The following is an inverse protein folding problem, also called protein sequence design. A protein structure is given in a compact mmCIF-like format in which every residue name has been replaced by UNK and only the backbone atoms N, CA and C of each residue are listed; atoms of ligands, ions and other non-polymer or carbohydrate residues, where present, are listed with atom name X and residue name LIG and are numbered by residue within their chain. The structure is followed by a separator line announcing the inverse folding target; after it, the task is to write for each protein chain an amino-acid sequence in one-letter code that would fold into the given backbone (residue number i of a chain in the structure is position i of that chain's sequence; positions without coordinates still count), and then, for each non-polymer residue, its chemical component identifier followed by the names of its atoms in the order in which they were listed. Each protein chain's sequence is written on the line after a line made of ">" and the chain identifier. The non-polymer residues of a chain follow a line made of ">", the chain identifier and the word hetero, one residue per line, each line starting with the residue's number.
data_IF_126210236755
#
_entry.id   IF_126210236755
#
_cell.length_a   1.000
_cell.length_b   1.000
_cell.length_c   1.000
_cell.angle_alpha   90.00
_cell.angle_beta   90.00
_cell.angle_gamma   90.00
#
_symmetry.space_group_name_H-M   'P 1'
#
loop_
_entity.id
_entity.type
_entity.pdbx_description
1 polymer ?
#
# COMPACT_ATOMS: atom_id res chain seq x y z
N UNK A 1 50.17 32.11 20.89
CA UNK A 1 49.91 31.01 21.39
C UNK A 1 49.39 29.83 21.49
N UNK A 2 49.47 28.90 20.71
CA UNK A 2 49.08 27.60 20.17
C UNK A 2 47.34 27.40 20.22
N UNK A 3 47.21 27.99 18.71
CA UNK A 3 46.00 26.60 18.04
C UNK A 3 46.34 26.35 16.62
N UNK A 4 46.93 25.63 16.00
CA UNK A 4 47.52 25.27 14.96
C UNK A 4 47.59 23.77 14.44
N UNK A 5 46.68 22.87 15.72
CA UNK A 5 47.25 21.74 15.33
C UNK A 5 46.03 20.44 15.12
N UNK A 6 44.73 21.32 15.09
CA UNK A 6 43.53 19.99 15.22
C UNK A 6 43.07 19.66 13.78
N UNK A 7 43.87 20.08 12.71
CA UNK A 7 43.51 20.27 11.39
C UNK A 7 43.60 19.04 10.65
N UNK A 8 44.99 18.80 11.11
CA UNK A 8 45.44 16.79 10.34
C UNK A 8 44.84 16.02 11.27
N UNK A 9 44.18 16.06 12.56
CA UNK A 9 43.63 14.57 13.21
C UNK A 9 42.44 14.35 12.44
N UNK A 10 41.53 15.63 12.19
CA UNK A 10 40.37 15.40 11.54
C UNK A 10 40.10 15.06 10.51
N UNK A 11 41.12 15.38 9.65
CA UNK A 11 41.56 14.67 8.13
C UNK A 11 41.98 13.33 8.09
N UNK A 12 42.63 13.31 9.39
CA UNK A 12 43.39 11.47 9.73
C UNK A 12 41.55 10.81 9.88
N UNK A 13 41.04 11.31 11.11
CA UNK A 13 39.51 10.47 11.39
C UNK A 13 38.96 10.59 10.10
N UNK A 14 38.47 11.76 9.30
CA UNK A 14 37.84 11.32 7.97
C UNK A 14 38.18 10.57 6.86
N UNK A 15 39.57 9.98 6.76
CA UNK A 15 40.38 9.36 5.76
C UNK A 15 39.67 7.67 6.53
N UNK A 16 39.74 7.61 7.73
CA UNK A 16 39.70 6.25 8.97
C UNK A 16 38.26 6.10 8.53
N UNK A 17 37.52 7.08 8.85
CA UNK A 17 36.36 6.73 8.55
C UNK A 17 35.81 5.84 6.81
N UNK A 18 36.21 6.56 6.16
CA UNK A 18 35.90 6.45 4.61
C UNK A 18 36.59 5.18 4.35
N UNK A 19 37.61 4.69 5.18
CA UNK A 19 38.22 3.18 4.68
C UNK A 19 37.29 2.05 5.40
N UNK A 20 36.93 2.26 6.76
CA UNK A 20 35.74 1.31 7.84
C UNK A 20 34.67 1.63 6.79
N UNK A 21 34.21 2.15 6.45
CA UNK A 21 32.76 2.17 5.59
C UNK A 21 33.25 1.31 4.43
N UNK A 22 34.34 1.34 3.33
CA UNK A 22 34.58 0.48 2.35
C UNK A 22 35.00 -0.61 2.38
N UNK A 23 35.62 -1.02 3.80
CA UNK A 23 35.53 -2.29 4.02
C UNK A 23 34.37 -3.42 4.81
N UNK A 24 33.54 -2.43 5.36
CA UNK A 24 32.42 -3.26 5.72
C UNK A 24 31.30 -3.22 4.70
N UNK A 25 31.21 -2.13 3.83
CA UNK A 25 30.60 -2.62 2.82
C UNK A 25 30.80 -3.66 1.38
N UNK A 26 32.15 -3.62 1.39
CA UNK A 26 32.91 -4.63 0.84
C UNK A 26 32.86 -5.99 1.78
N UNK A 27 32.75 -6.18 2.84
CA UNK A 27 32.89 -7.52 3.30
C UNK A 27 30.93 -8.21 3.43
N UNK A 28 29.89 -6.67 3.96
CA UNK A 28 29.02 -7.27 3.69
C UNK A 28 28.58 -7.10 1.98
N UNK A 29 28.81 -7.03 0.69
CA UNK A 29 28.81 -7.53 -0.56
C UNK A 29 29.39 -8.61 -0.45
N UNK A 30 30.04 -9.08 0.07
CA UNK A 30 30.88 -10.50 -0.37
C UNK A 30 30.60 -11.14 0.75
N UNK A 31 29.58 -11.48 1.65
CA UNK A 31 28.87 -12.42 3.02
C UNK A 31 27.83 -12.83 2.22
N UNK A 32 26.70 -11.55 0.99
CA UNK A 32 25.61 -11.54 0.79
C UNK A 32 26.09 -12.73 -0.21
N UNK A 33 27.43 -12.18 -1.49
CA UNK A 33 27.31 -13.06 -2.98
C UNK A 33 27.57 -14.64 -2.70
N UNK A 34 28.28 -14.67 -1.13
CA UNK A 34 28.40 -16.25 -1.03
C UNK A 34 27.11 -16.42 -0.41
N UNK A 35 26.15 -16.43 0.59
CA UNK A 35 25.00 -16.75 0.91
C UNK A 35 24.10 -16.99 -0.47
N UNK A 36 24.17 -15.89 -1.43
CA UNK A 36 23.41 -16.50 -2.86
C UNK A 36 24.15 -17.74 -3.27
N UNK A 37 25.25 -18.01 -3.70
CA UNK A 37 26.47 -19.06 -4.20
C UNK A 37 26.02 -19.92 -3.87
N UNK A 38 26.03 -19.99 -2.11
CA UNK A 38 25.99 -21.55 -1.21
C UNK A 38 24.06 -21.94 -1.48
N UNK A 39 23.32 -21.11 -1.39
CA UNK A 39 21.55 -21.02 -1.86
C UNK A 39 21.66 -21.50 -3.17
N UNK A 40 22.14 -21.24 -4.47
CA UNK A 40 22.01 -21.19 -5.59
C UNK A 40 22.81 -22.39 -5.69
N UNK A 41 24.34 -23.39 -4.93
CA UNK A 41 24.25 -24.66 -5.04
C UNK A 41 23.45 -25.89 -4.29
N UNK A 42 22.71 -24.98 -3.44
CA UNK A 42 21.46 -25.99 -2.76
C UNK A 42 20.61 -26.44 -3.58
N UNK A 43 20.16 -25.19 -4.02
CA UNK A 43 18.69 -25.62 -4.88
C UNK A 43 18.94 -25.99 -6.47
N UNK A 44 20.08 -26.54 -6.65
CA UNK A 44 20.80 -27.13 -8.29
C UNK A 44 21.00 -28.70 -8.05
N UNK A 45 21.12 -28.53 -6.26
CA UNK A 45 21.42 -30.29 -5.86
C UNK A 45 19.77 -31.08 -5.72
N UNK A 46 19.23 -30.31 -5.61
CA UNK A 46 17.65 -30.35 -4.47
C UNK A 46 16.48 -30.36 -5.51
N UNK A 47 16.50 -29.28 -6.46
CA UNK A 47 16.04 -29.27 -7.39
C UNK A 47 16.17 -29.85 -8.73
N UNK A 48 15.27 -31.50 -8.93
CA UNK A 48 15.13 -31.69 -10.13
C UNK A 48 14.15 -30.94 -10.74
N UNK A 49 14.50 -29.80 -12.28
CA UNK A 49 13.61 -29.62 -12.82
C UNK A 49 13.30 -31.10 -13.92
N UNK A 50 11.96 -31.67 -13.93
CA UNK A 50 11.13 -32.31 -14.81
C UNK A 50 10.85 -31.20 -15.57
N UNK A 51 11.51 -31.63 -16.91
CA UNK A 51 10.64 -30.82 -18.08
C UNK A 51 10.02 -31.16 -18.57
N UNK A 52 8.81 -31.11 -18.08
CA UNK A 52 7.31 -31.26 -17.69
C UNK A 52 7.21 -29.90 -18.58
N UNK A 53 6.94 -29.94 -20.03
CA UNK A 53 6.03 -29.32 -20.80
C UNK A 53 4.67 -29.63 -20.36
N UNK A 54 4.03 -29.34 -19.32
CA UNK A 54 2.92 -29.25 -18.65
C UNK A 54 1.76 -28.05 -19.08
N UNK A 55 1.26 -28.06 -20.29
CA UNK A 55 0.02 -27.42 -20.94
C UNK A 55 -1.01 -27.19 -19.14
N UNK A 56 -0.33 -25.51 -18.82
CA UNK A 56 -1.16 -25.30 -17.93
C UNK A 56 -0.98 -23.95 -18.80
N UNK A 57 -2.28 -23.76 -19.18
CA UNK A 57 -2.15 -22.21 -19.70
C UNK A 57 -1.39 -21.61 -20.59
N UNK A 58 -1.73 -21.28 -21.79
CA UNK A 58 -0.70 -19.84 -22.35
C UNK A 58 -1.21 -19.05 -21.97
N UNK A 59 -2.00 -18.41 -21.01
CA UNK A 59 -2.27 -17.09 -20.36
C UNK A 59 -1.56 -16.89 -19.07
N UNK A 60 -0.80 -18.00 -18.83
CA UNK A 60 -0.02 -17.62 -17.52
C UNK A 60 1.50 -17.22 -18.31
N UNK A 61 1.94 -17.74 -18.94
CA UNK A 61 3.12 -17.70 -19.72
C UNK A 61 2.62 -16.09 -20.36
N UNK A 62 2.27 -16.02 -21.12
CA UNK A 62 2.16 -14.17 -21.13
C UNK A 62 2.03 -13.63 -20.63
N UNK A 63 1.40 -13.50 -19.74
CA UNK A 63 0.96 -12.88 -18.25
C UNK A 63 2.58 -12.75 -18.10
N UNK A 64 3.44 -13.61 -17.40
CA UNK A 64 4.26 -13.62 -17.02
C UNK A 64 5.06 -12.97 -17.47
N UNK A 65 5.16 -13.00 -19.05
CA UNK A 65 6.24 -12.53 -19.94
C UNK A 65 5.94 -11.14 -20.09
N UNK A 66 4.97 -10.00 -20.09
CA UNK A 66 4.14 -8.92 -19.39
C UNK A 66 4.80 -8.78 -18.26
N UNK A 67 4.96 -9.47 -17.36
CA UNK A 67 5.38 -9.05 -15.95
C UNK A 67 6.52 -8.88 -15.62
N UNK A 68 7.43 -10.30 -16.72
CA UNK A 68 9.08 -10.04 -16.38
C UNK A 68 9.80 -8.86 -17.14
N UNK A 69 9.09 -8.43 -17.72
CA UNK A 69 9.90 -7.02 -18.28
C UNK A 69 10.68 -5.82 -17.91
N UNK A 70 11.89 -5.85 -17.34
CA UNK A 70 12.72 -5.38 -16.53
C UNK A 70 12.32 -4.05 -16.50
N UNK A 71 11.54 -3.49 -18.21
CA UNK A 71 11.33 -2.11 -17.18
C UNK A 71 10.23 -1.86 -17.68
N UNK A 72 8.94 -2.80 -18.33
CA UNK A 72 7.23 -2.90 -18.29
C UNK A 72 6.87 -2.94 -16.92
N UNK A 73 7.46 -3.49 -15.85
CA UNK A 73 7.38 -4.73 -14.55
C UNK A 73 6.82 -3.09 -13.77
N UNK A 74 7.66 -2.38 -13.75
CA UNK A 74 7.21 -0.83 -12.84
C UNK A 74 5.45 -0.44 -13.26
N UNK A 75 5.45 0.44 -14.68
CA UNK A 75 4.34 1.08 -14.65
C UNK A 75 2.99 -0.23 -14.78
N UNK A 76 3.34 -1.55 -14.88
CA UNK A 76 2.40 -2.37 -14.85
C UNK A 76 1.85 -2.72 -13.34
N UNK A 77 2.57 -2.54 -12.50
CA UNK A 77 2.16 -2.64 -11.34
C UNK A 77 1.69 -1.78 -10.48
N UNK A 78 1.60 -0.53 -11.10
CA UNK A 78 1.14 0.69 -11.14
C UNK A 78 -0.56 0.21 -11.55
N UNK A 79 -0.57 0.00 -12.61
CA UNK A 79 -1.50 0.22 -13.53
C UNK A 79 -2.57 -0.56 -13.17
N UNK A 80 -2.03 -1.84 -12.24
CA UNK A 80 -2.85 -2.78 -11.81
C UNK A 80 -3.55 -2.38 -10.33
N UNK A 81 -2.97 -1.25 -9.93
CA UNK A 81 -2.92 -0.47 -8.20
C UNK A 81 -3.66 0.15 -8.52
N UNK A 82 -3.72 0.62 -9.79
CA UNK A 82 -4.55 1.97 -10.44
C UNK A 82 -6.23 1.58 -10.91
N UNK A 83 -5.96 -0.01 -11.41
CA UNK A 83 -7.21 -0.64 -11.81
C UNK A 83 -8.26 -1.01 -10.71
N UNK A 84 -7.36 -1.11 -9.25
CA UNK A 84 -8.22 -1.69 -8.24
C UNK A 84 -8.81 -0.42 -7.71
N UNK A 85 -8.13 0.24 -7.20
CA UNK A 85 -8.65 2.06 -6.84
C UNK A 85 -9.69 1.93 -8.28
N UNK A 86 -9.73 1.92 -9.33
CA UNK A 86 -10.65 2.42 -10.12
C UNK A 86 -12.16 1.44 -9.92
N UNK A 87 -11.73 0.19 -9.62
CA UNK A 87 -13.06 -0.80 -9.38
C UNK A 87 -13.58 -0.69 -8.45
N UNK A 88 -12.58 -0.16 -6.93
CA UNK A 88 -13.35 0.06 -5.87
C UNK A 88 -13.97 1.38 -5.97
N UNK A 89 -13.41 2.31 -6.42
CA UNK A 89 -14.26 3.75 -6.39
C UNK A 89 -15.48 3.87 -7.52
N UNK A 90 -15.47 3.54 -8.20
CA UNK A 90 -17.13 3.20 -9.68
C UNK A 90 -17.72 2.27 -9.07
N UNK A 91 -17.22 1.32 -8.43
CA UNK A 91 -18.07 -0.04 -7.89
C UNK A 91 -18.68 0.68 -6.63
N UNK A 92 -17.81 1.39 -5.70
CA UNK A 92 -18.46 1.78 -4.45
C UNK A 92 -19.76 3.04 -5.03
N UNK A 93 -19.36 3.52 -5.84
CA UNK A 93 -20.73 4.40 -6.07
C UNK A 93 -22.01 3.84 -6.19
N UNK A 94 -22.56 3.04 -6.86
CA UNK A 94 -23.55 2.54 -7.08
C UNK A 94 -24.20 2.31 -5.28
N UNK A 95 -23.68 0.92 -4.89
CA UNK A 95 -23.90 0.63 -2.84
C UNK A 95 -24.07 1.74 -2.28
N UNK A 96 -23.15 3.08 -2.52
CA UNK A 96 -23.08 4.72 -1.57
C UNK A 96 -24.38 5.15 -1.85
N UNK A 97 -24.77 5.77 -3.30
CA UNK A 97 -26.30 5.64 -3.24
C UNK A 97 -27.42 4.88 -3.04
N UNK A 98 -27.77 3.92 -2.54
CA UNK A 98 -28.46 2.93 -2.35
C UNK A 98 -28.16 3.16 -0.88
N UNK A 99 -27.51 2.99 -0.20
CA UNK A 99 -27.19 3.39 1.40
C UNK A 99 -27.75 5.03 1.86
N UNK A 100 -27.39 5.49 1.09
CA UNK A 100 -27.67 7.38 1.07
C UNK A 100 -28.95 7.95 1.30
N UNK A 101 -29.53 7.43 0.09
CA UNK A 101 -31.24 7.15 -0.04
C UNK A 101 -32.41 6.80 0.83
N UNK A 102 -31.75 5.52 1.76
CA UNK A 102 -32.33 5.03 2.36
C UNK A 102 -31.80 5.06 3.81
N UNK A 103 -31.34 6.02 4.14
CA UNK A 103 -30.69 6.84 5.38
C UNK A 103 -31.27 7.98 5.33
N UNK A 104 -31.37 8.72 4.17
CA UNK A 104 -31.72 10.06 4.00
C UNK A 104 -33.60 9.86 3.75
N UNK A 105 -34.34 8.51 3.76
CA UNK A 105 -35.71 8.49 3.37
C UNK A 105 -35.71 8.90 5.31
N UNK A 106 -34.84 7.62 5.84
CA UNK A 106 -35.00 7.72 7.56
C UNK A 106 -35.32 8.88 8.11
N UNK A 107 -34.24 9.80 7.69
CA UNK A 107 -33.79 10.93 8.18
C UNK A 107 -35.40 11.91 7.95
N UNK A 108 -35.88 11.95 7.28
CA UNK A 108 -37.26 12.65 6.68
C UNK A 108 -38.34 11.87 7.63
N UNK A 109 -38.40 10.84 7.47
CA UNK A 109 -39.59 10.51 8.11
C UNK A 109 -39.05 10.62 10.07
N UNK A 110 -37.71 10.70 10.54
CA UNK A 110 -37.53 11.10 11.84
C UNK A 110 -37.56 12.68 11.85
N UNK A 111 -37.64 13.57 10.92
CA UNK A 111 -38.17 14.90 11.48
C UNK A 111 -39.55 14.77 10.96
N UNK A 112 -40.63 14.41 10.38
CA UNK A 112 -41.83 14.09 10.74
C UNK A 112 -42.34 14.05 12.32
N UNK A 113 -41.14 12.62 12.74
CA UNK A 113 -41.73 12.13 14.19
C UNK A 113 -41.74 13.44 15.18
N UNK A 114 -40.70 14.14 14.79
CA UNK A 114 -39.99 15.37 15.70
C UNK A 114 -41.08 16.35 15.84
N UNK A 115 -41.79 16.99 14.81
CA UNK A 115 -42.71 18.29 14.46
C UNK A 115 -43.44 17.82 14.81
N UNK A 116 -44.55 16.38 14.83
CA UNK A 116 -45.35 15.98 15.52
C UNK A 116 -45.58 16.12 16.72
N UNK A 117 -44.17 15.66 17.41
CA UNK A 117 -43.99 15.47 18.95
C UNK A 117 -43.81 17.37 19.30
N UNK A 118 -43.73 18.34 18.83
CA UNK A 118 -44.18 19.76 18.59
C UNK A 118 -42.25 19.93 19.79
N UNK A 119 -40.81 19.22 19.56
CA UNK A 119 -40.16 19.28 19.62
C UNK A 119 -39.63 20.84 19.43
N UNK A 120 -38.65 21.48 20.40
CA UNK A 120 -38.30 22.95 20.13
C UNK A 120 -36.73 22.53 18.92
N UNK A 121 -36.94 23.98 18.48
CA UNK A 121 -36.73 23.76 17.19
C UNK A 121 -34.65 23.82 17.01
N UNK A 122 -34.38 23.82 18.36
CA UNK A 122 -32.85 24.22 18.64
C UNK A 122 -32.34 22.18 19.21
N UNK A 123 -33.20 21.64 19.09
CA UNK A 123 -33.03 19.78 19.06
C UNK A 123 -33.14 19.33 18.73
N UNK A 124 -34.06 19.44 17.32
CA UNK A 124 -34.25 19.02 15.97
C UNK A 124 -32.89 19.46 15.26
N UNK A 125 -32.69 20.52 15.22
CA UNK A 125 -31.58 21.11 14.38
C UNK A 125 -30.04 20.08 14.94
N UNK A 126 -30.01 20.13 15.91
CA UNK A 126 -29.13 19.36 16.63
C UNK A 126 -28.65 18.04 16.38
N UNK A 127 -29.54 17.82 16.83
CA UNK A 127 -30.03 15.81 16.47
C UNK A 127 -30.39 15.31 15.07
N UNK A 128 -30.95 15.70 14.53
CA UNK A 128 -31.47 15.38 13.00
C UNK A 128 -30.88 16.07 12.39
N UNK A 129 -30.70 17.37 12.13
CA UNK A 129 -29.69 18.22 10.81
C UNK A 129 -28.52 18.02 11.14
N UNK A 130 -27.96 17.92 12.42
CA UNK A 130 -26.48 17.62 12.75
C UNK A 130 -26.07 16.43 13.06
N UNK A 131 -26.37 15.70 14.24
CA UNK A 131 -25.17 14.60 14.50
C UNK A 131 -26.12 13.10 13.56
N UNK A 132 -27.61 13.19 13.42
CA UNK A 132 -27.76 11.63 12.30
C UNK A 132 -27.31 12.29 11.32
N UNK A 133 -27.65 13.34 10.54
CA UNK A 133 -27.12 13.53 9.12
C UNK A 133 -25.28 13.43 8.86
N UNK A 134 -25.10 13.88 9.83
CA UNK A 134 -23.72 13.69 9.64
C UNK A 134 -23.31 11.98 9.53
N UNK A 135 -23.44 11.55 10.56
CA UNK A 135 -23.32 10.04 10.85
C UNK A 135 -23.94 9.30 9.55
N UNK A 136 -25.18 9.66 9.24
CA UNK A 136 -25.83 8.73 8.10
C UNK A 136 -24.45 9.37 6.53
N UNK A 137 -24.40 10.18 6.39
CA UNK A 137 -23.29 10.45 5.19
C UNK A 137 -22.15 10.45 5.53
N UNK A 138 -20.89 10.14 6.45
CA UNK A 138 -20.24 9.05 6.57
C UNK A 138 -20.52 7.60 6.36
N UNK A 139 -21.30 7.35 7.23
CA UNK A 139 -21.45 5.70 6.48
C UNK A 139 -21.79 5.20 5.39
N UNK A 140 -22.52 6.13 4.90
CA UNK A 140 -22.99 6.10 3.34
C UNK A 140 -22.04 6.01 2.41
N UNK A 141 -20.64 7.22 2.48
CA UNK A 141 -19.76 7.71 1.53
C UNK A 141 -18.37 6.70 2.11
N UNK A 142 -17.63 6.12 3.32
CA UNK A 142 -16.99 5.44 3.70
C UNK A 142 -17.30 3.66 3.82
N UNK A 143 -18.17 3.71 4.35
CA UNK A 143 -18.57 1.87 4.28
C UNK A 143 -18.75 1.30 2.72
N UNK A 144 -19.31 1.79 1.93
CA UNK A 144 -18.57 1.47 0.96
C UNK A 144 -17.61 0.69 -0.06
N UNK A 145 -16.76 1.96 -0.05
CA UNK A 145 -15.61 1.66 -0.69
C UNK A 145 -14.42 0.89 0.27
N UNK A 146 -14.92 0.93 1.72
CA UNK A 146 -14.07 -0.21 2.06
C UNK A 146 -14.42 -1.33 2.63
N UNK A 147 -15.37 -1.75 2.47
CA UNK A 147 -16.13 -3.32 1.54
C UNK A 147 -16.20 -3.99 0.85
N UNK A 148 -15.62 -2.86 -0.24
CA UNK A 148 -15.13 -4.07 -1.67
C UNK A 148 -13.66 -3.77 -1.36
N UNK A 149 -13.17 -2.98 -1.04
CA UNK A 149 -11.44 -1.96 -1.47
C UNK A 149 -10.58 -3.48 0.02
N UNK A 150 -11.16 -3.89 0.57
CA UNK A 150 -10.70 -4.99 1.74
C UNK A 150 -10.49 -6.60 0.98
N UNK A 151 -11.66 -6.70 0.71
CA UNK A 151 -11.55 -8.05 0.15
C UNK A 151 -10.75 -8.38 -0.86
N UNK A 152 -10.75 -7.23 -1.94
CA UNK A 152 -10.21 -7.40 -3.29
C UNK A 152 -8.80 -6.88 -3.30
N UNK A 153 -8.21 -6.51 -1.96
CA UNK A 153 -6.97 -6.53 -1.14
C UNK A 153 -6.14 -7.31 -0.67
N UNK A 154 -7.22 -7.89 -0.19
CA UNK A 154 -7.04 -9.73 0.71
C UNK A 154 -6.64 -10.56 -0.30
N UNK A 155 -7.52 -10.65 -1.31
CA UNK A 155 -7.20 -11.69 -2.30
C UNK A 155 -6.10 -11.41 -3.40
N UNK A 156 -5.54 -9.98 -3.33
CA UNK A 156 -4.31 -9.56 -3.96
C UNK A 156 -2.99 -9.85 -3.13
N UNK A 157 -3.35 -9.90 -1.67
CA UNK A 157 -2.22 -10.77 -0.93
C UNK A 157 -2.10 -11.64 -0.79
N UNK A 158 -3.40 -13.12 -1.06
CA UNK A 158 -3.07 -13.95 -1.21
C UNK A 158 -2.39 -14.70 -2.57
N UNK A 159 -2.67 -13.75 -3.25
CA UNK A 159 -1.86 -14.17 -5.08
C UNK A 159 -0.69 -13.87 -4.37
N UNK A 160 0.22 -13.50 -3.83
CA UNK A 160 1.54 -12.98 -3.31
C UNK A 160 1.91 -11.58 -4.55
N UNK A 161 0.97 -10.89 -4.91
CA UNK A 161 0.81 -9.69 -5.95
C UNK A 161 1.68 -8.47 -4.70
N UNK A 162 1.24 -8.19 -3.68
CA UNK A 162 1.77 -7.04 -2.94
C UNK A 162 3.13 -7.70 -2.83
N UNK A 163 3.82 -8.68 -2.34
CA UNK A 163 4.84 -8.72 -1.77
C UNK A 163 6.08 -8.47 -3.39
N UNK A 164 5.52 -8.63 -4.71
CA UNK A 164 6.19 -8.51 -5.92
C UNK A 164 5.77 -6.96 -5.88
N UNK A 165 5.04 -6.50 -5.53
CA UNK A 165 4.99 -4.72 -5.98
C UNK A 165 5.88 -4.04 -4.82
N UNK A 166 5.62 -4.14 -3.64
CA UNK A 166 6.46 -3.72 -2.54
C UNK A 166 8.29 -4.05 -2.89
N UNK A 167 8.93 -5.41 -3.21
CA UNK A 167 9.91 -5.29 -3.91
C UNK A 167 10.09 -4.53 -4.89
N UNK A 168 9.83 -4.30 -5.94
CA UNK A 168 10.22 -3.80 -7.57
C UNK A 168 9.96 -2.21 -6.99
N UNK A 169 9.14 -1.57 -6.36
CA UNK A 169 8.78 -0.10 -5.55
C UNK A 169 10.06 0.15 -4.52
N UNK A 170 10.76 -0.74 -3.99
CA UNK A 170 11.70 -0.89 -3.22
C UNK A 170 12.95 -0.01 -3.86
N UNK A 171 13.40 0.24 -4.97
CA UNK A 171 13.97 0.58 -5.28
C UNK A 171 13.81 2.09 -5.22
N UNK A 172 12.85 2.12 -6.03
CA UNK A 172 12.36 3.97 -5.77
C UNK A 172 12.35 4.42 -4.41
N UNK A 173 11.75 3.46 -3.37
CA UNK A 173 11.73 4.13 -2.10
C UNK A 173 13.29 4.47 -1.38
N UNK A 174 14.18 3.01 -1.25
CA UNK A 174 15.38 3.60 -1.15
C UNK A 174 15.71 5.15 -1.44
N UNK A 175 15.34 5.51 -2.33
CA UNK A 175 15.93 6.96 -2.74
C UNK A 175 15.58 8.13 -2.12
N UNK A 176 14.29 7.70 -1.53
CA UNK A 176 13.45 7.99 -0.20
C UNK A 176 14.17 8.28 1.08
N UNK A 177 14.50 7.50 1.17
CA UNK A 177 15.00 6.53 2.26
C UNK A 177 13.79 5.64 3.05
N UNK A 178 12.90 5.27 2.42
CA UNK A 178 12.01 4.67 2.72
C UNK A 178 11.92 2.75 2.70
N UNK A 179 11.18 1.96 3.09
CA UNK A 179 11.17 0.87 2.77
C UNK A 179 9.48 0.53 2.15
N UNK A 180 9.82 -0.14 0.90
CA UNK A 180 9.04 -0.73 0.37
C UNK A 180 7.75 -1.40 0.76
N UNK A 181 7.78 -1.81 1.85
CA UNK A 181 6.38 -2.16 2.33
C UNK A 181 5.64 -1.10 2.76
N UNK A 182 5.91 0.59 2.99
CA UNK A 182 5.36 1.44 3.18
C UNK A 182 4.10 2.07 2.05
N UNK A 183 4.83 1.42 0.85
CA UNK A 183 3.72 1.93 -0.35
C UNK A 183 2.10 1.91 -0.25
N UNK A 184 2.26 0.51 0.95
CA UNK A 184 0.84 0.21 0.91
C UNK A 184 0.36 0.82 1.89
N UNK A 185 0.61 1.32 3.39
CA UNK A 185 -0.23 1.93 3.95
C UNK A 185 -0.30 3.92 3.02
N UNK A 186 0.60 4.39 1.93
CA UNK A 186 0.77 5.31 1.48
C UNK A 186 -0.45 5.18 0.63
N UNK A 187 -0.75 4.07 -0.05
CA UNK A 187 -2.05 3.77 -0.78
C UNK A 187 -3.19 3.64 -0.40
N UNK A 188 -3.16 2.87 1.30
CA UNK A 188 -4.49 3.22 1.72
C UNK A 188 -5.13 4.59 1.92
N UNK A 189 -4.26 5.41 2.86
CA UNK A 189 -3.67 6.65 2.77
C UNK A 189 -4.73 7.72 1.63
N UNK A 190 -4.26 7.26 0.41
CA UNK A 190 -4.41 7.89 -1.01
C UNK A 190 -5.99 7.74 -0.95
N UNK A 191 -6.48 6.86 -0.50
CA UNK A 191 -8.60 6.37 -0.72
C UNK A 191 -9.13 6.97 0.35
N UNK A 192 -8.72 6.69 1.85
CA UNK A 192 -9.36 7.19 2.69
C UNK A 192 -8.02 8.15 3.91
N UNK A 193 -7.92 9.10 4.14
CA UNK A 193 -7.00 10.02 4.83
C UNK A 193 -7.02 9.32 6.59
N UNK A 194 -8.44 8.97 6.98
CA UNK A 194 -8.70 8.00 8.14
C UNK A 194 -7.41 6.76 8.49
N UNK A 195 -7.65 5.85 7.00
CA UNK A 195 -6.90 4.62 6.71
C UNK A 195 -5.24 4.82 6.55
N UNK A 196 -4.78 6.33 6.49
CA UNK A 196 -3.74 6.36 6.58
C UNK A 196 -2.77 6.85 7.52
N UNK A 197 -3.81 7.22 8.26
CA UNK A 197 -3.54 7.77 9.82
C UNK A 197 -3.34 6.64 11.19
N UNK A 198 -4.18 5.49 10.33
CA UNK A 198 -4.20 4.45 12.09
C UNK A 198 -3.15 3.32 11.74
N UNK A 199 -2.29 3.62 10.03
CA UNK A 199 -1.36 2.63 10.27
C UNK A 199 -0.03 2.63 9.91
#
# INVERSE_FOLDING_TARGET
>A
MVIKSVHPLVELCAQAESIRYRLNNRLEEQIVSDIYANAEKITAKVVTRSSSKTSRGDWDSHLDDILTSRWLGYPIMIALLGVIFWITLKGANRPSDWIATVLFAFQDQLTVWFQLVRAPAWLHGVVVLGLYRALAWVVAVMLPPMAIFFPLFTLLEDLGYLPRVAFNLDNTLRKCKACGKQILTMCMGFGCNAAGVVA
#
